data_IF_698691882729
#
_entry.id   IF_698691882729
#
_cell.length_a   1.000
_cell.length_b   1.000
_cell.length_c   1.000
_cell.angle_alpha   90.00
_cell.angle_beta   90.00
_cell.angle_gamma   90.00
#
_symmetry.space_group_name_H-M   'P 1'
#
loop_
_entity.id
_entity.type
_entity.pdbx_description
1 polymer ?
#
# COMPACT_ATOMS: atom_id res chain seq x y z
N UNK A 1 -65.62 -37.83 13.87
CA UNK A 1 -65.50 -37.28 12.47
C UNK A 1 -64.48 -36.81 12.55
N UNK A 2 -63.41 -37.21 11.66
CA UNK A 2 -61.95 -37.35 11.38
C UNK A 2 -61.56 -35.37 11.15
N UNK A 3 -60.35 -34.99 12.00
CA UNK A 3 -59.40 -34.73 11.46
C UNK A 3 -58.10 -34.45 12.03
N UNK A 4 -57.26 -35.35 11.61
CA UNK A 4 -55.69 -35.22 11.75
C UNK A 4 -55.44 -33.74 10.99
N UNK A 5 -54.56 -33.08 11.88
CA UNK A 5 -53.38 -31.84 10.64
C UNK A 5 -52.61 -31.58 11.80
N UNK A 6 -51.15 -31.09 11.54
CA UNK A 6 -50.00 -32.38 11.97
C UNK A 6 -48.78 -30.99 12.66
N UNK A 7 -48.36 -32.06 12.99
CA UNK A 7 -46.65 -31.88 14.24
C UNK A 7 -46.01 -30.86 12.74
N UNK A 8 -46.28 -30.05 12.19
CA UNK A 8 -45.45 -29.61 11.12
C UNK A 8 -44.98 -27.67 11.27
N UNK A 9 -44.80 -27.43 12.61
CA UNK A 9 -44.36 -25.89 12.70
C UNK A 9 -43.39 -25.44 13.74
N UNK A 10 -42.47 -26.64 13.73
CA UNK A 10 -40.95 -26.03 14.62
C UNK A 10 -39.77 -26.66 13.71
N UNK A 11 -39.95 -27.52 12.64
CA UNK A 11 -39.07 -28.12 11.95
C UNK A 11 -38.71 -26.95 10.51
N UNK A 12 -39.18 -26.55 10.31
CA UNK A 12 -39.32 -25.54 9.28
C UNK A 12 -38.69 -24.04 9.52
N UNK A 13 -38.46 -23.95 10.83
CA UNK A 13 -38.10 -22.92 10.94
C UNK A 13 -36.48 -22.44 11.64
N UNK A 14 -36.01 -23.58 11.53
CA UNK A 14 -34.63 -23.86 12.03
C UNK A 14 -33.92 -24.45 10.74
N UNK A 15 -34.49 -24.97 9.76
CA UNK A 15 -34.19 -25.26 7.98
C UNK A 15 -33.55 -23.51 8.04
N UNK A 16 -34.36 -22.86 7.97
CA UNK A 16 -33.94 -21.17 7.27
C UNK A 16 -33.35 -20.54 8.04
N UNK A 17 -33.35 -20.79 9.00
CA UNK A 17 -32.04 -20.39 10.08
C UNK A 17 -30.53 -20.34 9.98
N UNK A 18 -30.45 -22.03 9.34
CA UNK A 18 -28.90 -22.36 9.14
C UNK A 18 -28.65 -21.82 7.42
N UNK A 19 -29.98 -22.41 6.91
CA UNK A 19 -29.19 -21.56 5.46
C UNK A 19 -29.32 -20.05 4.88
N UNK A 20 -28.91 -19.30 6.25
CA UNK A 20 -28.59 -17.57 6.21
C UNK A 20 -27.49 -17.25 6.87
N UNK A 21 -26.19 -18.59 6.74
CA UNK A 21 -24.89 -18.54 7.91
C UNK A 21 -24.21 -19.16 6.64
N UNK A 22 -24.63 -19.48 5.22
CA UNK A 22 -24.03 -20.48 4.32
C UNK A 22 -23.20 -19.37 2.89
N UNK A 23 -23.63 -17.99 2.95
CA UNK A 23 -23.00 -17.26 1.91
C UNK A 23 -22.00 -16.17 2.33
N UNK A 24 -20.84 -17.52 1.20
CA UNK A 24 -19.29 -15.99 1.12
C UNK A 24 -18.49 -16.95 2.08
N UNK A 25 -18.25 -18.03 2.34
CA UNK A 25 -16.48 -18.18 2.46
C UNK A 25 -16.40 -18.90 1.26
N UNK A 26 -15.54 -18.37 0.35
CA UNK A 26 -15.07 -18.99 -1.35
C UNK A 26 -13.92 -19.18 -0.70
N UNK A 27 -13.76 -20.52 -0.76
CA UNK A 27 -12.12 -20.67 -0.59
C UNK A 27 -11.66 -21.01 -2.10
N UNK A 28 -10.61 -19.90 -2.15
CA UNK A 28 -9.67 -19.86 -3.27
C UNK A 28 -8.75 -20.75 -2.98
N UNK A 29 -9.03 -22.38 -3.56
CA UNK A 29 -7.68 -23.13 -3.65
C UNK A 29 -7.10 -22.88 -5.20
N UNK A 30 -5.93 -21.79 -4.87
CA UNK A 30 -5.67 -21.94 -6.40
C UNK A 30 -3.67 -22.53 -6.61
N UNK A 31 -3.42 -23.26 -6.41
CA UNK A 31 -1.99 -23.96 -6.02
C UNK A 31 -1.64 -23.72 -7.56
N UNK A 32 -0.63 -21.98 -7.14
CA UNK A 32 0.73 -21.81 -7.81
C UNK A 32 1.41 -21.10 -7.61
N UNK A 33 2.40 -21.22 -7.60
CA UNK A 33 4.15 -20.54 -6.91
C UNK A 33 3.81 -19.61 -7.42
N UNK A 34 3.55 -17.91 -6.25
CA UNK A 34 2.70 -16.98 -7.60
C UNK A 34 3.77 -16.17 -6.10
N UNK A 35 4.27 -14.80 -6.21
CA UNK A 35 4.49 -13.73 -5.52
C UNK A 35 3.41 -13.18 -4.33
N UNK A 36 3.76 -13.61 -3.13
CA UNK A 36 2.87 -13.09 -1.69
C UNK A 36 3.36 -11.49 -1.83
N UNK A 37 2.20 -10.67 -3.16
CA UNK A 37 1.93 -9.12 -2.78
C UNK A 37 1.62 -8.83 -1.25
N UNK A 38 2.02 -7.88 -0.35
CA UNK A 38 1.69 -7.69 0.77
C UNK A 38 0.10 -7.01 0.51
N UNK A 39 -0.83 -7.31 0.43
CA UNK A 39 -2.29 -6.55 0.39
C UNK A 39 -2.49 -5.46 1.46
N UNK A 40 -2.98 -4.91 0.80
CA UNK A 40 -3.36 -3.66 2.49
C UNK A 40 -4.03 -3.79 3.53
N UNK A 41 -3.32 -4.27 4.91
CA UNK A 41 -4.11 -4.59 6.00
C UNK A 41 -4.48 -3.35 6.41
N UNK A 42 -6.02 -2.78 6.47
CA UNK A 42 -6.28 -2.19 6.60
C UNK A 42 -6.44 -2.08 8.05
N UNK A 43 -6.04 -3.16 9.54
CA UNK A 43 -5.88 -3.20 10.60
C UNK A 43 -5.01 -1.68 11.18
N UNK A 44 -3.82 -1.88 10.39
CA UNK A 44 -2.36 -1.39 10.86
C UNK A 44 -2.29 -0.24 9.85
N UNK A 45 -2.93 0.09 8.90
CA UNK A 45 -2.66 1.58 7.82
C UNK A 45 -3.41 2.35 8.27
N UNK A 46 -3.18 3.43 7.70
CA UNK A 46 -3.79 4.75 7.50
C UNK A 46 -4.02 4.89 6.19
N UNK A 47 -4.97 5.92 5.80
CA UNK A 47 -5.32 6.05 4.91
C UNK A 47 -4.57 7.68 4.22
N UNK A 48 -4.05 8.20 3.32
CA UNK A 48 -3.54 9.04 2.63
C UNK A 48 -4.52 9.96 2.94
N UNK A 49 -5.57 9.95 2.11
CA UNK A 49 -6.33 10.87 2.32
C UNK A 49 -7.33 11.77 3.38
N UNK A 50 -7.21 10.65 4.17
CA UNK A 50 -7.35 11.00 5.94
C UNK A 50 -6.08 12.47 6.31
N UNK A 51 -5.12 12.45 5.43
CA UNK A 51 -4.15 13.57 5.84
C UNK A 51 -4.47 14.63 4.64
N UNK A 52 -5.27 14.69 3.85
CA UNK A 52 -5.39 15.74 2.97
C UNK A 52 -5.08 14.98 1.88
N UNK A 53 -4.45 14.32 0.93
CA UNK A 53 -4.14 13.58 0.18
C UNK A 53 -5.38 13.97 -0.95
N UNK A 54 -5.42 14.76 -2.06
CA UNK A 54 -6.27 14.79 -3.39
C UNK A 54 -5.86 14.03 -4.33
N UNK A 55 -6.38 12.94 -5.17
CA UNK A 55 -5.73 12.48 -5.99
C UNK A 55 -6.20 13.56 -7.43
N UNK A 56 -5.65 13.18 -8.59
CA UNK A 56 -5.58 14.42 -9.68
C UNK A 56 -5.60 15.49 -9.65
N UNK A 57 -5.40 16.16 -8.51
CA UNK A 57 -4.92 17.15 -8.23
C UNK A 57 -3.94 17.73 -8.81
N UNK A 58 -3.63 19.33 -9.23
CA UNK A 58 -2.44 19.62 -9.60
C UNK A 58 -1.54 19.97 -8.78
N UNK A 59 -2.45 20.40 -7.72
CA UNK A 59 -1.90 20.85 -6.28
C UNK A 59 -0.45 19.97 -5.78
N UNK A 60 0.41 20.84 -5.28
CA UNK A 60 1.62 20.13 -4.63
C UNK A 60 0.88 19.46 -2.99
N UNK A 61 1.79 17.86 -3.02
CA UNK A 61 0.95 17.59 -2.28
C UNK A 61 1.76 17.11 -1.05
N UNK A 62 3.48 17.63 -1.30
CA UNK A 62 4.43 17.42 0.20
C UNK A 62 4.34 17.61 1.08
N UNK A 63 3.65 18.37 1.44
CA UNK A 63 3.08 18.54 2.92
C UNK A 63 2.00 17.62 3.34
N UNK A 64 1.04 17.30 3.14
CA UNK A 64 0.33 16.29 3.26
C UNK A 64 0.74 15.00 3.30
N UNK A 65 1.76 14.31 2.12
CA UNK A 65 2.24 13.17 2.46
C UNK A 65 2.99 12.94 3.60
N UNK A 66 4.29 14.35 3.94
CA UNK A 66 4.73 14.34 5.00
C UNK A 66 4.08 14.29 6.32
N UNK A 67 2.80 14.63 6.73
CA UNK A 67 2.13 14.20 7.67
C UNK A 67 1.59 13.17 8.03
N UNK A 68 1.09 12.23 7.10
CA UNK A 68 0.35 10.78 7.13
C UNK A 68 2.42 10.06 7.17
N UNK A 69 3.00 10.66 6.66
CA UNK A 69 4.11 9.42 7.05
C UNK A 69 4.94 9.52 8.60
N UNK A 70 4.69 10.77 9.02
CA UNK A 70 5.18 11.33 10.30
C UNK A 70 4.02 10.77 11.58
N UNK A 71 2.98 10.45 11.27
CA UNK A 71 1.44 10.12 11.68
C UNK A 71 1.61 8.33 11.97
N UNK A 72 2.43 7.82 10.89
CA UNK A 72 2.63 6.59 10.90
C UNK A 72 3.92 6.30 11.74
N UNK A 73 4.89 6.78 11.37
CA UNK A 73 6.38 6.65 12.12
C UNK A 73 6.23 7.00 13.84
N UNK A 74 5.37 7.85 14.15
CA UNK A 74 4.76 8.16 15.58
C UNK A 74 3.96 7.11 16.16
N UNK A 75 3.33 6.56 15.80
CA UNK A 75 2.31 5.39 16.28
C UNK A 75 2.33 4.30 15.85
N UNK A 76 2.76 3.47 17.05
CA UNK A 76 3.44 1.99 17.24
C UNK A 76 2.48 0.97 16.36
N UNK A 77 1.35 1.18 16.24
CA UNK A 77 0.02 0.15 15.98
C UNK A 77 -0.35 0.71 14.89
N UNK A 78 0.69 1.68 14.00
CA UNK A 78 0.56 1.65 12.43
C UNK A 78 1.88 1.45 11.75
N UNK A 79 1.69 1.01 10.72
CA UNK A 79 3.24 0.71 9.58
C UNK A 79 3.27 0.97 8.75
N UNK A 80 1.80 1.15 8.21
CA UNK A 80 1.18 1.94 6.60
C UNK A 80 0.99 2.96 6.72
N UNK A 81 1.31 3.86 5.36
CA UNK A 81 0.12 4.88 4.72
C UNK A 81 -0.26 4.10 3.43
N UNK A 82 -1.39 3.82 3.30
CA UNK A 82 -1.64 3.36 2.06
C UNK A 82 -2.26 4.74 1.05
N UNK A 83 -1.64 4.80 -0.26
CA UNK A 83 -2.37 5.81 -1.01
C UNK A 83 -3.04 5.39 -2.35
N UNK A 84 -4.21 5.43 -1.72
CA UNK A 84 -5.46 4.83 -3.15
C UNK A 84 -5.06 5.57 -4.74
N UNK A 85 -5.58 5.00 -5.23
CA UNK A 85 -5.56 5.14 -6.97
C UNK A 85 -5.82 6.61 -7.33
N UNK A 86 -4.76 7.50 -8.07
CA UNK A 86 -4.55 8.55 -8.43
C UNK A 86 -3.10 9.44 -8.54
N UNK A 87 -3.06 10.29 -9.75
CA UNK A 87 -2.33 10.63 -9.85
C UNK A 87 -1.58 12.05 -8.34
N UNK A 88 -0.55 11.72 -7.80
CA UNK A 88 -0.18 13.15 -6.54
C UNK A 88 1.33 13.49 -7.19
N UNK A 89 0.98 14.98 -7.11
CA UNK A 89 2.46 15.85 -7.37
C UNK A 89 3.31 16.48 -6.68
N UNK A 90 4.55 16.47 -6.29
CA UNK A 90 5.17 16.50 -5.43
C UNK A 90 6.39 17.76 -6.30
N UNK A 91 6.27 19.07 -4.82
CA UNK A 91 7.50 19.87 -5.13
C UNK A 91 8.79 19.57 -4.67
N UNK A 92 8.84 18.85 -3.20
CA UNK A 92 9.46 18.62 -2.37
C UNK A 92 9.59 17.18 -2.16
N UNK A 93 10.83 17.01 -1.57
CA UNK A 93 11.46 15.18 -1.72
C UNK A 93 10.56 14.77 -0.47
N UNK A 94 10.19 13.06 -0.87
CA UNK A 94 9.45 12.55 0.35
C UNK A 94 10.70 11.64 0.67
N UNK A 95 10.73 12.03 2.57
CA UNK A 95 11.14 11.45 2.72
C UNK A 95 10.89 10.19 3.99
N UNK A 96 11.20 8.78 3.39
CA UNK A 96 10.79 7.87 4.00
C UNK A 96 11.35 7.50 5.66
N UNK A 97 10.74 6.88 6.24
CA UNK A 97 10.48 6.98 7.69
C UNK A 97 10.92 5.39 8.38
N UNK A 98 11.51 5.02 9.18
CA UNK A 98 11.81 3.53 10.04
C UNK A 98 10.36 2.89 10.19
N UNK A 99 10.25 1.75 9.87
CA UNK A 99 9.33 1.22 10.22
C UNK A 99 7.69 1.56 9.35
N UNK A 100 7.50 2.61 8.13
CA UNK A 100 6.88 2.67 7.60
C UNK A 100 6.80 2.51 6.02
N UNK A 101 5.77 1.42 6.05
CA UNK A 101 5.64 1.23 4.34
C UNK A 101 4.74 2.10 3.82
N UNK A 102 4.77 2.28 2.69
CA UNK A 102 4.61 3.21 1.18
C UNK A 102 3.34 2.44 0.28
N UNK A 103 2.07 1.67 0.76
CA UNK A 103 1.48 0.79 -0.18
C UNK A 103 0.58 1.64 -1.49
N UNK A 104 0.38 1.78 -2.71
CA UNK A 104 -0.35 2.10 -3.48
C UNK A 104 -1.19 1.02 -4.00
N UNK A 105 -2.30 1.25 -4.80
CA UNK A 105 -3.35 0.86 -5.40
C UNK A 105 -2.78 -0.09 -6.79
N UNK A 106 -1.51 0.01 -7.09
CA UNK A 106 -1.06 -1.05 -8.42
C UNK A 106 -0.41 0.30 -9.09
N UNK A 107 1.02 -0.38 -9.77
CA UNK A 107 1.15 0.40 -11.07
C UNK A 107 0.82 1.12 -11.75
N UNK A 108 0.58 2.22 -12.41
CA UNK A 108 -0.35 3.04 -13.23
C UNK A 108 -1.23 3.39 -12.43
N UNK A 109 -2.04 3.00 -11.11
CA UNK A 109 -2.83 3.88 -10.97
C UNK A 109 -2.57 4.21 -9.54
N UNK A 110 -1.62 4.05 -8.56
CA UNK A 110 -1.29 5.16 -7.82
C UNK A 110 0.64 6.35 -8.37
N UNK A 111 0.24 7.08 -8.46
CA UNK A 111 1.42 7.99 -9.31
C UNK A 111 2.19 8.86 -8.69
N UNK A 112 2.95 8.72 -7.91
CA UNK A 112 3.99 9.67 -7.59
C UNK A 112 4.88 10.51 -8.39
N UNK A 113 4.59 11.94 -8.72
CA UNK A 113 5.16 12.54 -9.56
C UNK A 113 5.72 13.55 -9.10
N UNK A 114 7.62 13.80 -9.43
CA UNK A 114 8.30 14.60 -8.79
C UNK A 114 7.89 16.21 -10.21
N UNK A 115 8.00 17.12 -9.23
CA UNK A 115 8.13 18.67 -10.34
C UNK A 115 9.40 19.08 -10.29
N UNK A 116 10.28 18.46 -9.42
CA UNK A 116 11.98 18.96 -9.07
C UNK A 116 12.84 17.89 -9.61
N UNK A 117 13.18 18.38 -11.04
CA UNK A 117 14.38 16.77 -11.71
C UNK A 117 15.76 17.66 -10.94
N UNK A 118 15.92 18.20 -10.37
CA UNK A 118 17.53 18.51 -9.61
C UNK A 118 17.32 17.86 -8.37
N UNK A 119 16.41 17.14 -7.53
CA UNK A 119 16.13 16.55 -6.96
C UNK A 119 15.61 15.17 -6.60
N UNK A 120 16.46 14.54 -6.19
CA UNK A 120 15.51 12.99 -5.71
C UNK A 120 13.94 13.10 -5.53
N UNK A 121 12.89 12.19 -5.98
CA UNK A 121 11.83 12.05 -5.49
C UNK A 121 11.36 11.74 -4.01
N UNK A 122 11.76 10.62 -3.97
CA UNK A 122 12.15 9.41 -2.78
C UNK A 122 13.68 9.77 -2.27
N UNK A 123 13.56 9.63 -0.93
CA UNK A 123 15.13 10.10 -0.04
C UNK A 123 14.57 9.46 1.17
N UNK A 124 15.82 8.39 1.61
CA UNK A 124 16.22 8.12 3.10
C UNK A 124 18.14 8.31 3.32
N UNK A 125 18.02 8.31 4.86
CA UNK A 125 19.55 8.08 4.60
C UNK A 125 19.65 7.74 6.55
N UNK A 126 20.47 6.69 6.44
CA UNK A 126 20.65 6.32 8.12
C UNK A 126 19.36 5.97 8.79
N UNK A 127 18.46 5.18 7.46
CA UNK A 127 17.45 4.57 8.38
C UNK A 127 17.53 2.75 8.30
N UNK A 128 17.39 2.44 9.55
CA UNK A 128 16.82 0.67 9.62
C UNK A 128 15.16 0.93 9.20
N UNK A 129 14.62 -0.17 8.43
CA UNK A 129 13.47 0.05 8.11
C UNK A 129 12.80 -1.34 8.57
N UNK A 130 13.39 -1.88 9.64
CA UNK A 130 12.66 -3.00 10.24
C UNK A 130 11.63 -3.62 8.97
N UNK A 131 12.04 -3.74 8.08
CA UNK A 131 11.10 -4.93 7.11
C UNK A 131 10.02 -4.20 6.10
N UNK A 132 10.23 -2.23 6.06
CA UNK A 132 9.31 -1.75 5.80
C UNK A 132 9.37 -2.02 3.87
N UNK A 133 7.30 -1.94 3.26
CA UNK A 133 7.82 -1.77 2.13
C UNK A 133 7.66 -0.72 1.11
N UNK A 134 8.05 -0.26 0.30
CA UNK A 134 7.50 0.29 -0.72
C UNK A 134 7.13 -0.83 -1.96
N UNK A 135 5.47 -0.47 -2.08
CA UNK A 135 4.76 -1.26 -3.17
C UNK A 135 3.67 -0.56 -3.79
N UNK A 136 2.96 -1.34 -5.11
CA UNK A 136 2.29 -1.33 -5.47
C UNK A 136 1.85 0.69 -6.05
N UNK A 137 3.07 1.11 -6.58
CA UNK A 137 2.78 2.07 -7.12
C UNK A 137 3.66 2.49 -8.46
N UNK A 138 3.28 3.64 -9.15
CA UNK A 138 4.65 4.30 -10.16
C UNK A 138 4.95 5.15 -9.23
N UNK A 139 6.29 5.44 -9.29
CA UNK A 139 7.43 6.52 -8.60
C UNK A 139 7.84 7.24 -10.69
N UNK A 140 7.22 8.35 -10.64
CA UNK A 140 7.69 9.29 -11.71
C UNK A 140 9.10 10.18 -11.48
N UNK A 141 10.13 10.39 -11.77
CA UNK A 141 10.35 11.57 -12.04
C UNK A 141 12.09 11.61 -13.28
N UNK A 142 11.90 12.41 -13.37
CA UNK A 142 12.65 11.88 -15.23
C UNK A 142 14.36 12.00 -14.93
N UNK A 143 14.78 12.46 -13.66
CA UNK A 143 16.16 12.35 -13.87
C UNK A 143 16.41 11.52 -12.82
N UNK A 144 15.87 12.02 -11.68
CA UNK A 144 16.21 11.55 -10.06
C UNK A 144 14.86 10.98 -9.41
N UNK A 145 14.90 9.30 -9.29
CA UNK A 145 13.75 8.73 -8.76
C UNK A 145 13.91 8.43 -7.17
N UNK A 146 15.16 7.82 -6.93
CA UNK A 146 15.65 7.76 -5.28
C UNK A 146 16.31 7.65 -5.26
N UNK A 147 16.83 8.22 -4.17
CA UNK A 147 18.56 7.91 -3.19
C UNK A 147 18.03 7.98 -1.84
N UNK A 148 18.68 6.47 -1.55
CA UNK A 148 18.81 5.81 -0.51
C UNK A 148 20.14 5.24 0.23
N UNK A 149 20.61 6.16 1.30
CA UNK A 149 21.73 6.24 1.49
C UNK A 149 22.42 5.61 3.43
N UNK A 150 23.00 4.80 3.09
CA UNK A 150 23.32 4.29 4.98
C UNK A 150 22.23 3.86 5.29
N UNK A 151 21.33 2.89 4.67
CA UNK A 151 19.78 2.20 5.30
C UNK A 151 19.99 1.00 4.86
N UNK A 152 19.36 0.24 5.31
CA UNK A 152 18.51 -0.98 5.16
C UNK A 152 17.40 -1.49 6.01
N UNK A 153 17.27 -3.31 5.36
CA UNK A 153 16.17 -3.57 5.90
C UNK A 153 14.68 -3.30 4.56
N UNK A 154 14.96 -2.95 3.50
CA UNK A 154 13.85 -2.04 3.01
C UNK A 154 13.12 -2.71 1.50
N UNK A 155 12.16 -2.85 1.29
CA UNK A 155 11.70 -4.06 0.11
C UNK A 155 10.69 -3.39 -0.80
N UNK A 156 11.26 -3.08 -2.32
CA UNK A 156 10.31 -2.98 -3.45
C UNK A 156 9.50 -3.96 -4.26
N UNK A 157 8.46 -4.05 -3.95
CA UNK A 157 7.47 -4.61 -4.44
C UNK A 157 6.78 -4.11 -5.11
N UNK A 158 6.33 -4.54 -6.64
CA UNK A 158 5.56 -4.04 -7.69
C UNK A 158 5.92 -2.95 -8.36
N UNK A 159 6.68 -2.15 -8.06
CA UNK A 159 6.82 -0.78 -8.25
C UNK A 159 7.44 -0.31 -9.46
N UNK A 160 6.78 0.45 -9.97
CA UNK A 160 7.33 1.17 -11.58
C UNK A 160 8.19 2.57 -11.01
N UNK A 161 9.08 2.44 -11.41
CA UNK A 161 9.98 3.65 -12.13
C UNK A 161 10.14 4.22 -12.99
N UNK A 162 9.33 5.03 -13.31
CA UNK A 162 9.19 5.65 -14.57
C UNK A 162 10.14 6.87 -15.25
N UNK A 163 11.54 6.68 -15.49
CA UNK A 163 12.33 7.37 -15.59
C UNK A 163 13.15 7.66 -14.73
N UNK A 164 14.19 8.38 -14.53
CA UNK A 164 15.92 9.05 -13.43
C UNK A 164 15.83 7.43 -12.97
N UNK A 165 16.94 8.49 -12.45
CA UNK A 165 18.24 7.49 -11.48
C UNK A 165 17.54 6.77 -10.31
N UNK A 166 17.73 5.62 -10.07
CA UNK A 166 17.56 4.82 -9.02
C UNK A 166 18.56 4.13 -7.60
N UNK A 167 18.48 4.96 -6.65
CA UNK A 167 20.72 4.73 -6.32
C UNK A 167 20.84 4.74 -4.84
N UNK A 168 21.36 3.45 -4.84
CA UNK A 168 21.77 3.25 -3.57
C UNK A 168 23.22 3.10 -2.87
N UNK A 169 23.22 3.54 -1.66
CA UNK A 169 24.77 4.10 -1.16
C UNK A 169 25.10 3.54 0.08
N UNK A 170 25.94 2.55 0.49
CA UNK A 170 26.08 2.27 1.72
C UNK A 170 24.72 1.65 2.10
N UNK A 171 23.95 0.54 1.59
CA UNK A 171 22.76 0.24 1.94
C UNK A 171 22.69 -1.07 1.66
N UNK A 172 22.10 -1.78 2.83
CA UNK A 172 22.22 -2.96 3.02
C UNK A 172 20.74 -4.29 2.75
N UNK A 173 21.08 -5.43 2.60
CA UNK A 173 19.36 -6.09 2.87
C UNK A 173 18.30 -4.97 2.22
N UNK A 174 18.28 -4.64 1.06
CA UNK A 174 17.47 -3.60 -0.14
C UNK A 174 16.83 -4.89 -1.10
N UNK A 175 16.08 -5.56 -1.14
CA UNK A 175 15.09 -6.39 -2.03
C UNK A 175 14.30 -5.77 -3.39
N UNK A 176 14.05 -6.06 -4.64
CA UNK A 176 13.16 -5.40 -5.35
C UNK A 176 12.82 -6.97 -6.21
N UNK A 177 11.57 -6.94 -5.68
CA UNK A 177 9.94 -8.15 -6.74
C UNK A 177 9.39 -7.77 -7.37
N UNK A 178 9.77 -7.59 -9.13
CA UNK A 178 8.29 -7.53 -9.73
C UNK A 178 8.30 -5.87 -10.06
N UNK A 179 8.98 -5.13 -9.60
CA UNK A 179 9.79 -3.94 -10.05
C UNK A 179 9.81 -3.76 -11.79
N UNK A 180 9.19 -2.74 -11.94
CA UNK A 180 9.48 -2.45 -13.31
C UNK A 180 10.39 -1.16 -13.65
N UNK A 181 11.57 -0.68 -14.34
CA UNK A 181 11.99 -0.10 -14.69
C UNK A 181 12.54 0.71 -16.07
N UNK A 182 11.70 1.65 -16.40
CA UNK A 182 11.30 2.53 -17.95
C UNK A 182 12.20 3.97 -18.23
#
# INVERSE_FOLDING_TARGET
MNQKLPFLSVIFLTLVFQALCFAESIQGVGSGEGAHYLEYNKSRSINARDYGLIPDSSMDQSSMLVRAIKYASENKEIDCVYVPEGSYQFTQSIWLKAGVSLIGAGPGKTVFTGKNPNAFLIRAKRVDFGDAVIANMTVSNSERALLITNSCNLSFQNVEFKGGMVRFEKSENVTFEGNIFN
#
